data_IF_695182669868
#
_entry.id   IF_695182669868
#
_cell.length_a   1.000
_cell.length_b   1.000
_cell.length_c   1.000
_cell.angle_alpha   90.00
_cell.angle_beta   90.00
_cell.angle_gamma   90.00
#
_symmetry.space_group_name_H-M   'P 1'
#
loop_
_entity.id
_entity.type
_entity.pdbx_description
1 polymer ?
#
# COMPACT_ATOMS: atom_id res chain seq x y z
N UNK A 1 -1.39 -13.22 -15.47
CA UNK A 1 -0.49 -11.76 -15.59
C UNK A 1 0.95 -11.94 -14.40
N UNK A 2 1.65 -11.66 -15.33
CA UNK A 2 2.88 -11.91 -15.01
C UNK A 2 3.43 -10.11 -14.99
N UNK A 3 3.59 -9.56 -13.56
CA UNK A 3 4.74 -8.85 -13.18
C UNK A 3 4.62 -8.00 -12.01
N UNK A 4 5.43 -8.68 -10.89
CA UNK A 4 5.28 -7.72 -9.68
C UNK A 4 5.56 -5.91 -9.89
N UNK A 5 6.02 -5.52 -11.24
CA UNK A 5 5.89 -3.75 -11.20
C UNK A 5 4.56 -3.14 -11.42
N UNK A 6 3.60 -4.45 -12.20
CA UNK A 6 2.40 -3.80 -12.59
C UNK A 6 1.46 -3.59 -11.14
N UNK A 7 1.69 -4.46 -10.31
CA UNK A 7 0.86 -4.07 -9.02
C UNK A 7 0.91 -3.18 -7.89
N UNK A 8 2.99 -2.77 -8.16
CA UNK A 8 3.15 -1.25 -7.77
C UNK A 8 2.54 0.04 -8.26
N UNK A 9 2.21 -0.22 -10.10
CA UNK A 9 2.19 0.70 -10.76
C UNK A 9 0.69 1.42 -10.20
N UNK A 10 -0.11 0.01 -10.49
CA UNK A 10 -1.69 0.23 -9.76
C UNK A 10 -1.95 1.11 -8.47
N UNK A 11 -0.86 0.37 -7.54
CA UNK A 11 -0.66 0.73 -6.18
C UNK A 11 -0.86 2.47 -6.29
N UNK A 12 0.11 3.06 -6.90
CA UNK A 12 0.52 4.43 -7.18
C UNK A 12 -0.43 5.07 -7.64
N UNK A 13 -1.15 4.42 -8.83
CA UNK A 13 -2.33 5.07 -9.26
C UNK A 13 -3.56 5.19 -8.87
N UNK A 14 -3.83 4.01 -7.79
CA UNK A 14 -5.10 4.35 -6.84
C UNK A 14 -4.89 5.03 -5.50
N UNK A 15 -3.46 4.78 -5.18
CA UNK A 15 -3.10 6.07 -4.37
C UNK A 15 -3.63 7.33 -4.71
N UNK A 16 -3.50 7.82 -5.84
CA UNK A 16 -3.42 9.14 -6.58
C UNK A 16 -5.09 9.82 -6.49
N UNK A 17 -5.66 8.50 -7.05
CA UNK A 17 -6.82 8.87 -7.38
C UNK A 17 -7.92 9.01 -5.44
N UNK A 18 -7.49 8.55 -5.07
CA UNK A 18 -7.96 8.77 -3.85
C UNK A 18 -7.50 9.62 -3.42
N UNK A 19 -6.42 10.26 -3.01
CA UNK A 19 -5.84 11.28 -2.85
C UNK A 19 -7.06 12.39 -3.61
N UNK A 20 -7.26 12.31 -5.06
CA UNK A 20 -8.40 13.31 -5.35
C UNK A 20 -9.58 13.34 -4.74
N UNK A 21 -9.92 12.00 -4.56
CA UNK A 21 -11.18 12.00 -3.94
C UNK A 21 -11.19 12.36 -2.59
N UNK A 22 -10.54 12.03 -1.44
CA UNK A 22 -10.21 13.01 -0.42
C UNK A 22 -9.86 14.06 -0.42
N UNK A 23 -9.23 14.96 -1.34
CA UNK A 23 -8.90 16.28 -1.08
C UNK A 23 -10.73 16.96 -1.90
N UNK A 24 -11.45 16.06 -3.02
CA UNK A 24 -12.41 17.06 -3.49
C UNK A 24 -13.69 16.97 -2.30
N UNK A 25 -13.40 15.81 -1.52
CA UNK A 25 -14.42 15.54 -0.58
C UNK A 25 -14.84 16.43 0.57
N UNK A 26 -13.17 16.37 1.40
CA UNK A 26 -12.65 17.54 2.28
C UNK A 26 -13.37 19.24 2.12
N UNK A 27 -12.93 19.18 0.79
CA UNK A 27 -12.92 20.96 0.84
C UNK A 27 -14.67 21.22 0.44
N UNK A 28 -15.39 19.93 0.43
CA UNK A 28 -17.18 20.28 0.41
C UNK A 28 -17.62 20.13 1.83
N UNK A 29 -16.29 20.14 3.19
CA UNK A 29 -16.41 19.85 4.41
C UNK A 29 -17.24 17.93 4.44
N UNK A 30 -17.22 17.15 3.57
CA UNK A 30 -17.46 16.09 3.50
C UNK A 30 -16.47 15.19 3.55
N UNK A 31 -16.77 13.30 4.17
CA UNK A 31 -15.74 12.88 4.56
C UNK A 31 -16.12 11.52 3.94
N UNK A 32 -15.21 10.78 3.29
CA UNK A 32 -15.46 9.53 2.48
C UNK A 32 -16.16 8.28 3.14
N UNK A 33 -16.82 7.76 2.82
CA UNK A 33 -17.61 6.58 3.60
C UNK A 33 -16.75 5.94 3.82
N UNK A 34 -16.85 5.28 4.99
CA UNK A 34 -16.20 4.14 5.91
C UNK A 34 -16.13 3.32 4.82
N UNK A 35 -17.00 2.33 3.92
CA UNK A 35 -16.99 1.64 2.99
C UNK A 35 -15.87 1.64 2.10
N UNK A 36 -15.95 2.72 1.36
CA UNK A 36 -14.61 3.38 0.72
C UNK A 36 -13.51 3.39 1.13
N UNK A 37 -13.06 4.07 2.69
CA UNK A 37 -12.02 3.46 3.63
C UNK A 37 -11.42 1.95 3.68
N UNK A 38 -12.47 0.99 4.01
CA UNK A 38 -12.41 -0.23 4.13
C UNK A 38 -12.08 -0.89 2.72
N UNK A 39 -12.53 -0.48 2.03
CA UNK A 39 -12.23 -1.02 0.24
C UNK A 39 -11.59 -0.73 -0.18
N UNK A 40 -10.61 0.67 0.28
CA UNK A 40 -9.15 1.31 -0.30
C UNK A 40 -8.07 0.48 0.72
N UNK A 41 -8.31 0.07 2.07
CA UNK A 41 -7.72 -0.08 3.15
C UNK A 41 -7.10 -2.00 2.57
N UNK A 42 -8.20 -2.35 2.12
CA UNK A 42 -8.32 -4.26 2.25
C UNK A 42 -7.60 -3.71 0.46
N UNK A 43 -8.15 -3.30 -0.44
CA UNK A 43 -7.59 -2.97 -1.98
C UNK A 43 -5.58 -3.16 -1.98
N UNK A 44 -5.44 -2.02 -0.74
CA UNK A 44 -4.19 -1.92 -0.85
C UNK A 44 -3.11 -3.10 0.04
N UNK A 45 -3.80 -3.76 0.78
CA UNK A 45 -3.14 -4.94 1.43
C UNK A 45 -3.18 -6.28 0.62
N UNK A 46 -4.29 -6.00 -0.30
CA UNK A 46 -4.21 -7.15 -1.58
C UNK A 46 -2.91 -6.89 -2.16
N UNK A 47 -3.00 -5.27 -2.86
CA UNK A 47 -2.08 -5.58 -4.04
C UNK A 47 -0.70 -5.45 -3.47
N UNK A 48 -0.21 -4.98 -2.20
CA UNK A 48 1.17 -5.32 -1.46
C UNK A 48 1.51 -6.56 -1.37
N UNK A 49 0.48 -7.66 -0.96
CA UNK A 49 0.82 -8.85 -0.73
C UNK A 49 1.20 -9.45 -2.24
N UNK A 50 -0.23 -9.08 -3.37
CA UNK A 50 0.43 -9.67 -4.56
C UNK A 50 1.63 -9.23 -5.14
N UNK A 51 2.02 -7.58 -5.00
CA UNK A 51 3.35 -7.65 -5.26
C UNK A 51 4.53 -8.48 -4.97
N UNK A 52 4.53 -8.24 -3.46
CA UNK A 52 5.44 -9.08 -2.34
C UNK A 52 5.62 -10.40 -2.62
N UNK A 53 4.70 -11.37 -3.28
CA UNK A 53 4.57 -12.31 -3.59
C UNK A 53 4.96 -13.01 -5.04
N UNK A 54 4.91 -12.08 -6.15
CA UNK A 54 5.48 -12.02 -7.49
C UNK A 54 6.91 -11.54 -7.34
N UNK A 55 7.26 -10.75 -6.17
CA UNK A 55 8.48 -10.11 -5.90
C UNK A 55 9.26 -11.26 -5.39
N UNK A 56 9.18 -11.97 -4.40
CA UNK A 56 10.10 -13.46 -3.73
C UNK A 56 10.03 -14.13 -4.75
N UNK A 57 9.46 -14.43 -5.71
CA UNK A 57 9.15 -15.52 -6.96
C UNK A 57 9.90 -14.72 -7.96
N UNK A 58 10.15 -13.78 -7.88
CA UNK A 58 11.80 -13.63 -8.91
C UNK A 58 13.29 -13.56 -8.32
N UNK A 59 12.90 -13.34 -6.66
CA UNK A 59 14.43 -13.05 -6.43
C UNK A 59 14.90 -14.27 -5.86
N UNK A 60 14.41 -15.78 -5.67
CA UNK A 60 14.77 -17.13 -5.40
C UNK A 60 15.03 -16.99 -4.55
N UNK A 61 14.82 -16.53 -3.38
CA UNK A 61 14.52 -16.16 -1.70
C UNK A 61 13.89 -17.83 -1.54
N UNK A 62 14.58 -18.88 -0.67
CA UNK A 62 14.26 -19.79 0.41
C UNK A 62 13.16 -19.10 1.20
N UNK A 63 11.66 -19.57 0.64
CA UNK A 63 10.91 -18.65 1.79
C UNK A 63 10.55 -20.11 2.35
N UNK A 64 10.82 -19.79 3.78
CA UNK A 64 10.45 -21.42 5.00
C UNK A 64 8.69 -21.28 4.56
N UNK A 65 8.07 -22.28 4.39
CA UNK A 65 6.85 -22.30 4.03
C UNK A 65 5.59 -21.83 2.59
N UNK A 66 4.68 -21.85 2.76
CA UNK A 66 3.85 -20.89 1.90
C UNK A 66 3.78 -19.59 2.08
N UNK A 67 5.20 -18.72 1.47
CA UNK A 67 5.19 -17.53 2.04
C UNK A 67 4.14 -16.83 2.06
N UNK A 68 2.84 -16.78 0.71
CA UNK A 68 2.24 -16.29 0.41
C UNK A 68 1.36 -16.12 1.26
N UNK A 69 0.89 -17.24 2.43
CA UNK A 69 -0.12 -17.39 2.79
C UNK A 69 0.20 -16.99 4.48
N UNK A 70 1.94 -16.97 4.76
CA UNK A 70 2.29 -16.22 6.07
C UNK A 70 2.26 -15.01 5.26
N UNK A 71 2.31 -14.34 4.47
CA UNK A 71 2.17 -13.01 3.98
C UNK A 71 0.97 -12.18 4.34
N UNK A 72 0.40 -13.02 3.45
CA UNK A 72 -1.62 -12.91 4.08
C UNK A 72 -2.20 -12.51 5.71
N UNK A 73 -1.63 -13.50 6.53
CA UNK A 73 -1.95 -13.48 7.58
C UNK A 73 -1.02 -12.49 8.18
N UNK A 74 0.76 -12.69 8.69
CA UNK A 74 1.22 -11.51 8.93
C UNK A 74 1.61 -10.82 8.34
N UNK A 75 1.10 -10.05 7.50
CA UNK A 75 1.20 -9.06 6.69
C UNK A 75 2.19 -7.48 7.19
N UNK A 76 1.48 -7.39 8.28
CA UNK A 76 2.28 -5.77 9.02
C UNK A 76 3.69 -6.49 9.19
N UNK A 77 4.06 -7.77 9.80
CA UNK A 77 5.46 -8.55 10.52
C UNK A 77 6.22 -9.09 9.44
N UNK A 78 5.73 -9.48 8.39
CA UNK A 78 6.10 -10.33 7.10
C UNK A 78 6.76 -9.54 6.38
N UNK A 79 6.16 -8.46 5.63
CA UNK A 79 6.32 -7.54 4.71
C UNK A 79 7.54 -6.52 4.82
N UNK A 80 7.73 -5.84 6.09
CA UNK A 80 8.95 -5.16 6.51
C UNK A 80 10.58 -6.47 6.63
N UNK A 81 9.97 -7.33 7.53
CA UNK A 81 11.19 -8.68 7.39
C UNK A 81 11.88 -9.27 5.94
N UNK A 82 10.43 -8.99 5.29
CA UNK A 82 10.54 -9.72 4.03
C UNK A 82 11.66 -8.86 2.85
N UNK A 83 11.34 -7.08 3.12
CA UNK A 83 12.04 -5.81 2.61
C UNK A 83 13.30 -6.23 2.82
N UNK A 84 13.61 -5.77 4.77
CA UNK A 84 15.09 -6.03 4.73
C UNK A 84 15.70 -7.23 4.48
N UNK A 85 14.89 -8.33 4.73
CA UNK A 85 16.06 -9.50 4.13
C UNK A 85 16.54 -10.01 2.49
N UNK A 86 15.37 -8.79 1.68
CA UNK A 86 16.22 -9.05 0.26
C UNK A 86 16.65 -7.42 -0.38
N UNK A 87 16.31 -6.27 0.85
CA UNK A 87 17.07 -5.09 0.51
C UNK A 87 17.80 -4.57 1.80
N UNK A 88 17.85 -4.69 2.53
CA UNK A 88 18.57 -4.54 3.85
C UNK A 88 17.54 -3.51 3.84
N UNK A 89 18.72 -2.33 4.64
CA UNK A 89 17.98 -1.12 4.64
C UNK A 89 16.95 0.20 3.86
N UNK A 90 17.45 -0.28 2.61
CA UNK A 90 16.67 0.35 1.47
C UNK A 90 15.46 -0.39 1.43
N UNK A 91 14.92 -1.73 1.90
CA UNK A 91 13.47 -2.10 1.95
C UNK A 91 12.51 -1.91 3.14
N UNK A 92 13.66 -1.09 4.15
CA UNK A 92 12.86 -0.25 5.11
C UNK A 92 12.27 0.99 4.58
N UNK A 93 13.19 1.53 3.58
CA UNK A 93 12.50 3.01 3.11
C UNK A 93 11.83 2.54 2.26
N UNK A 94 11.34 1.41 1.11
CA UNK A 94 10.72 1.06 0.58
C UNK A 94 9.02 0.30 1.52
N UNK A 95 9.58 0.09 2.31
CA UNK A 95 8.30 -0.36 3.49
C UNK A 95 7.48 0.96 3.65
N UNK A 96 8.55 2.08 4.18
CA UNK A 96 8.12 3.58 4.69
C UNK A 96 7.40 4.08 3.21
N UNK A 97 7.49 3.64 1.99
CA UNK A 97 7.33 3.98 1.00
C UNK A 97 5.37 3.62 0.49
N UNK A 98 5.65 2.40 0.92
CA UNK A 98 4.59 1.88 0.68
C UNK A 98 3.19 2.89 1.95
N UNK A 99 3.73 2.73 3.25
CA UNK A 99 3.04 3.35 4.28
C UNK A 99 2.54 4.60 3.74
N UNK A 100 3.37 5.10 3.06
CA UNK A 100 2.97 6.86 2.77
C UNK A 100 2.21 6.83 1.71
N UNK A 101 1.79 5.26 0.93
CA UNK A 101 1.11 5.67 -0.26
C UNK A 101 -0.15 5.07 0.31
N UNK A 102 -0.24 4.53 1.11
CA UNK A 102 -1.64 4.10 1.91
C UNK A 102 -1.85 5.23 2.42
N UNK A 103 -1.08 6.20 3.42
CA UNK A 103 -2.09 7.47 4.31
C UNK A 103 -1.48 8.57 3.68
N UNK A 104 -1.36 8.94 2.39
CA UNK A 104 -0.83 9.72 2.05
C UNK A 104 -2.56 10.45 1.61
N UNK A 105 -3.12 9.67 0.89
CA UNK A 105 -4.41 10.46 0.48
C UNK A 105 -4.98 10.80 1.79
N UNK A 106 -5.45 10.33 2.77
CA UNK A 106 -6.04 10.85 3.92
C UNK A 106 -5.35 11.90 4.40
N UNK A 107 -4.05 11.87 4.49
CA UNK A 107 -3.31 13.28 4.57
C UNK A 107 -3.57 14.50 3.73
N UNK A 108 -3.21 13.83 2.62
CA UNK A 108 -4.02 15.26 1.50
C UNK A 108 -4.97 15.49 1.57
N UNK A 109 -6.11 14.68 1.96
CA UNK A 109 -7.68 15.33 2.20
C UNK A 109 -7.78 16.35 3.57
N UNK A 110 -7.07 15.77 4.66
CA UNK A 110 -6.57 16.60 6.16
C UNK A 110 -6.19 17.94 5.76
N UNK A 111 -4.93 18.06 4.99
CA UNK A 111 -4.42 19.09 4.57
C UNK A 111 -5.39 20.28 3.77
N UNK A 112 -6.14 19.31 2.77
CA UNK A 112 -7.14 20.40 2.19
C UNK A 112 -8.14 20.97 3.21
N UNK A 113 -8.77 20.26 4.16
CA UNK A 113 -9.62 20.77 5.29
C UNK A 113 -9.34 21.91 6.03
N UNK A 114 -7.88 21.57 6.58
CA UNK A 114 -7.68 22.69 7.42
C UNK A 114 -7.27 23.70 6.88
N UNK A 115 -6.74 24.08 5.66
CA UNK A 115 -6.11 25.31 5.09
C UNK A 115 -6.84 25.74 3.72
N UNK A 116 -8.23 25.04 3.43
CA UNK A 116 -8.62 25.71 2.01
C UNK A 116 -10.44 25.31 2.37
N UNK A 117 -10.97 24.84 3.44
CA UNK A 117 -12.49 25.11 3.55
C UNK A 117 -12.39 26.26 4.55
#
# INVERSE_FOLDING_TARGET
MKNSKSALLLLIFLSLCMGVLEVLLNLQEEVLSGSTQALWSFTFVLLTILWAYYDAKKADIETPFDFGFILYIFWPVVLPWYLYRTRGIEGILMFFGLISLWVGPWLAGVVAYYYFS
#
